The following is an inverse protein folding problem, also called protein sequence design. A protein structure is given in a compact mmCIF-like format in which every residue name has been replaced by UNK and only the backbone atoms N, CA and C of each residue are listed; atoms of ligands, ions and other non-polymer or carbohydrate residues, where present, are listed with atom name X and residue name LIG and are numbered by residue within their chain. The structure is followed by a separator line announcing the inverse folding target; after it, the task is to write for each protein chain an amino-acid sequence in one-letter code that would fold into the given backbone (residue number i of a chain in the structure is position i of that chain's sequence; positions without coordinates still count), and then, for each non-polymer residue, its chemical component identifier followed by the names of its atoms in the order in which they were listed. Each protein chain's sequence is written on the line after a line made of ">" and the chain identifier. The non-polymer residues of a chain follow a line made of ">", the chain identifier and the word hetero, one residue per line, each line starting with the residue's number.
data_IF_460151361321
#
_entry.id   IF_460151361321
#
_cell.length_a   1.000
_cell.length_b   1.000
_cell.length_c   1.000
_cell.angle_alpha   90.00
_cell.angle_beta   90.00
_cell.angle_gamma   90.00
#
_symmetry.space_group_name_H-M   'P 1'
#
loop_
_entity.id
_entity.type
_entity.pdbx_description
1 polymer ?
#
# COMPACT_ATOMS: atom_id res chain seq x y z
N UNK A 1 23.24 -15.02 -47.85
CA UNK A 1 24.18 -14.69 -47.03
C UNK A 1 23.73 -13.70 -45.67
N UNK A 2 22.86 -13.71 -45.01
CA UNK A 2 21.84 -13.54 -43.58
C UNK A 2 23.27 -13.43 -42.52
N UNK A 3 23.38 -12.16 -41.95
CA UNK A 3 24.67 -11.36 -41.32
C UNK A 3 23.77 -11.89 -40.08
N UNK A 4 24.62 -12.88 -39.37
CA UNK A 4 24.16 -12.98 -37.61
C UNK A 4 24.31 -11.58 -37.10
N UNK A 5 23.82 -10.90 -36.74
CA UNK A 5 23.83 -9.50 -35.72
C UNK A 5 24.67 -10.67 -34.51
N UNK A 6 26.10 -10.18 -34.10
CA UNK A 6 26.35 -10.89 -32.88
C UNK A 6 26.10 -10.19 -32.04
N UNK A 7 25.40 -10.76 -30.74
CA UNK A 7 24.82 -10.00 -29.43
C UNK A 7 26.19 -10.26 -28.77
N UNK A 8 26.71 -8.78 -28.58
CA UNK A 8 27.75 -8.83 -27.34
C UNK A 8 27.15 -10.16 -26.17
N UNK A 9 28.20 -11.05 -25.39
CA UNK A 9 28.05 -12.11 -24.84
C UNK A 9 27.71 -11.32 -23.80
N UNK A 10 26.11 -11.74 -22.99
CA UNK A 10 25.84 -11.22 -21.60
C UNK A 10 27.24 -10.51 -20.58
N UNK A 11 26.99 -10.00 -20.12
CA UNK A 11 27.71 -9.50 -19.14
C UNK A 11 29.42 -9.15 -19.29
N UNK A 12 29.60 -8.66 -20.81
CA UNK A 12 30.84 -8.58 -21.39
C UNK A 12 31.72 -7.34 -20.79
N UNK A 13 30.93 -6.44 -20.59
CA UNK A 13 31.23 -5.38 -20.25
C UNK A 13 31.54 -4.37 -18.60
N UNK A 14 31.67 -5.63 -17.75
CA UNK A 14 31.19 -4.90 -16.37
C UNK A 14 32.44 -5.31 -15.50
N UNK A 15 33.18 -5.19 -14.45
CA UNK A 15 34.35 -5.64 -13.68
C UNK A 15 33.01 -5.70 -12.60
N UNK A 16 33.62 -7.17 -11.64
CA UNK A 16 32.60 -7.35 -10.36
C UNK A 16 32.25 -6.55 -9.50
N UNK A 17 32.95 -5.37 -8.92
CA UNK A 17 32.89 -4.44 -8.72
C UNK A 17 31.24 -3.10 -8.99
N UNK A 18 31.18 -3.40 -10.57
CA UNK A 18 30.33 -2.64 -11.14
C UNK A 18 29.14 -3.28 -11.20
N UNK A 19 29.19 -4.46 -11.25
CA UNK A 19 28.08 -5.36 -11.09
C UNK A 19 27.54 -5.67 -10.56
N UNK A 20 27.64 -5.91 -8.78
CA UNK A 20 27.65 -5.95 -7.37
C UNK A 20 27.06 -4.50 -7.13
N UNK A 21 27.53 -3.20 -7.52
CA UNK A 21 26.91 -2.01 -7.69
C UNK A 21 25.86 -1.52 -8.64
N UNK A 22 25.73 -2.00 -9.37
CA UNK A 22 24.69 -1.77 -10.37
C UNK A 22 23.86 -3.16 -9.54
N UNK A 23 23.53 -4.25 -9.22
CA UNK A 23 22.67 -5.02 -8.65
C UNK A 23 21.70 -4.69 -8.01
N UNK A 24 23.07 -4.04 -6.81
CA UNK A 24 22.30 -3.24 -5.76
C UNK A 24 21.31 -2.23 -6.20
N UNK A 25 21.44 -1.40 -6.60
CA UNK A 25 20.44 -0.52 -7.41
C UNK A 25 19.55 -0.81 -8.28
N UNK A 26 19.64 -1.54 -8.98
CA UNK A 26 18.55 -2.28 -9.62
C UNK A 26 18.01 -3.15 -8.83
N UNK A 27 18.79 -3.90 -7.73
CA UNK A 27 17.56 -4.74 -6.71
C UNK A 27 16.80 -3.56 -5.70
N UNK A 28 17.26 -2.58 -5.54
CA UNK A 28 16.35 -1.69 -4.65
C UNK A 28 15.34 -0.75 -5.42
N UNK A 29 15.49 -0.46 -6.69
CA UNK A 29 14.77 0.04 -7.47
C UNK A 29 13.81 -1.16 -7.95
N UNK A 30 13.59 -2.03 -7.64
CA UNK A 30 12.77 -3.66 -8.49
C UNK A 30 12.37 -4.31 -7.49
N UNK A 31 12.64 -4.24 -6.49
CA UNK A 31 12.21 -4.82 -5.34
C UNK A 31 10.22 -4.64 -5.13
N UNK A 32 10.03 -3.24 -4.98
CA UNK A 32 8.79 -2.77 -5.03
C UNK A 32 7.97 -3.32 -6.21
N UNK A 33 8.71 -3.39 -7.16
CA UNK A 33 7.75 -3.71 -8.50
C UNK A 33 7.24 -5.18 -8.70
N UNK A 34 8.46 -6.29 -8.22
CA UNK A 34 7.99 -7.51 -8.23
C UNK A 34 7.28 -7.73 -7.15
N UNK A 35 7.28 -7.30 -5.82
CA UNK A 35 6.19 -7.75 -4.92
C UNK A 35 5.22 -7.19 -5.09
N UNK A 36 4.81 -6.18 -5.70
CA UNK A 36 3.19 -5.66 -6.56
C UNK A 36 3.40 -6.67 -7.49
N UNK A 37 4.00 -7.16 -8.37
CA UNK A 37 3.57 -8.61 -9.21
C UNK A 37 2.99 -9.28 -8.39
N UNK A 38 3.31 -10.24 -7.48
CA UNK A 38 3.60 -11.36 -7.00
C UNK A 38 1.70 -10.83 -6.19
N UNK A 39 1.95 -9.89 -5.51
CA UNK A 39 0.65 -9.74 -4.88
C UNK A 39 -0.81 -9.40 -5.96
N UNK A 40 -0.30 -8.42 -7.08
CA UNK A 40 -1.49 -9.23 -8.41
C UNK A 40 -1.67 -10.09 -9.18
N UNK A 41 -0.54 -10.93 -9.04
CA UNK A 41 -0.27 -11.92 -9.75
C UNK A 41 -2.18 -13.24 -8.69
N UNK A 42 -1.52 -12.97 -7.61
CA UNK A 42 -2.47 -13.18 -6.59
C UNK A 42 -3.96 -12.76 -6.91
N UNK A 43 -3.91 -11.82 -7.01
CA UNK A 43 -5.51 -11.10 -6.70
C UNK A 43 -6.04 -11.20 -8.12
N UNK A 44 -5.75 -11.24 -9.14
CA UNK A 44 -5.70 -11.00 -10.42
C UNK A 44 -5.42 -12.27 -11.60
N UNK A 45 -4.89 -12.84 -11.31
CA UNK A 45 -4.35 -13.81 -12.57
C UNK A 45 -4.34 -15.41 -11.92
N UNK A 46 -3.83 -15.86 -10.92
CA UNK A 46 -3.73 -17.08 -10.02
C UNK A 46 -5.69 -16.95 -9.54
N UNK A 47 -6.42 -17.56 -10.31
CA UNK A 47 -7.70 -18.04 -9.81
C UNK A 47 -7.62 -19.09 -8.60
N UNK A 48 -7.01 -20.10 -8.46
CA UNK A 48 -6.64 -21.29 -7.13
C UNK A 48 -6.08 -20.42 -6.09
N UNK A 49 -5.70 -18.94 -6.28
CA UNK A 49 -5.28 -18.51 -4.67
C UNK A 49 -6.38 -18.29 -3.76
N UNK A 50 -5.72 -18.45 -3.01
CA UNK A 50 -7.20 -18.24 -1.53
C UNK A 50 -7.43 -16.33 -1.60
N UNK A 51 -6.02 -15.44 -2.21
CA UNK A 51 -6.23 -13.92 -2.01
C UNK A 51 -7.21 -14.02 -3.34
N UNK A 52 -7.36 -14.64 -4.28
CA UNK A 52 -8.00 -14.28 -5.16
C UNK A 52 -9.25 -13.20 -5.18
N UNK A 53 -9.07 -12.10 -6.30
CA UNK A 53 -10.06 -10.85 -6.17
C UNK A 53 -11.14 -11.49 -7.61
N UNK A 54 -10.71 -10.93 -8.36
CA UNK A 54 -11.88 -10.73 -9.72
C UNK A 54 -10.69 -11.04 -10.74
N UNK A 55 -11.17 -11.43 -11.89
CA UNK A 55 -10.31 -11.16 -13.17
C UNK A 55 -9.83 -9.91 -13.58
N UNK A 56 -8.79 -9.68 -14.37
CA UNK A 56 -8.29 -8.05 -14.58
C UNK A 56 -9.86 -6.87 -15.33
N UNK A 57 -9.62 -6.06 -15.16
CA UNK A 57 -10.68 -4.78 -15.45
C UNK A 57 -12.31 -5.60 -15.01
N UNK A 58 -12.27 -6.32 -14.11
CA UNK A 58 -13.32 -6.30 -13.25
C UNK A 58 -13.27 -5.94 -11.71
N UNK A 59 -14.19 -5.07 -11.17
CA UNK A 59 -14.39 -4.55 -9.97
C UNK A 59 -14.51 -5.79 -8.49
N UNK A 60 -14.22 -5.89 -7.43
CA UNK A 60 -14.50 -6.58 -6.75
C UNK A 60 -14.83 -6.19 -5.08
N UNK A 61 -16.03 -6.12 -4.84
CA UNK A 61 -17.04 -5.25 -3.53
C UNK A 61 -16.32 -6.60 -2.72
N UNK A 62 -15.74 -6.19 -1.24
CA UNK A 62 -15.21 -6.66 -0.07
C UNK A 62 -16.33 -6.77 0.81
N UNK A 63 -17.35 -6.69 1.22
CA UNK A 63 -18.37 -6.35 2.02
C UNK A 63 -18.19 -6.03 3.65
N UNK A 64 -16.86 -6.32 4.03
CA UNK A 64 -16.67 -6.66 5.30
C UNK A 64 -15.70 -5.97 5.83
N UNK A 65 -15.20 -5.58 6.89
CA UNK A 65 -13.87 -5.73 7.81
C UNK A 65 -12.90 -6.77 8.02
N UNK A 66 -11.62 -6.56 8.21
CA UNK A 66 -10.88 -7.63 8.67
C UNK A 66 -11.15 -8.19 10.07
N UNK A 67 -10.89 -9.32 10.51
CA UNK A 67 -11.66 -9.59 11.94
C UNK A 67 -10.40 -10.45 12.27
N UNK A 68 -10.14 -11.00 13.84
CA UNK A 68 -8.86 -12.48 13.99
C UNK A 68 -8.84 -13.71 13.33
N UNK A 69 -10.01 -13.82 12.25
CA UNK A 69 -9.99 -15.18 11.72
C UNK A 69 -9.27 -14.96 10.41
N UNK A 70 -8.80 -13.41 9.39
CA UNK A 70 -7.85 -13.35 8.77
C UNK A 70 -6.54 -13.58 8.81
N UNK A 71 -5.63 -14.45 8.71
CA UNK A 71 -4.12 -14.68 9.21
C UNK A 71 -3.50 -14.03 8.10
N UNK A 72 -3.92 -14.12 6.79
CA UNK A 72 -2.83 -13.97 5.48
C UNK A 72 -2.42 -12.42 4.99
N UNK A 73 -3.25 -11.51 6.30
CA UNK A 73 -2.57 -9.83 6.05
C UNK A 73 -2.19 -9.18 6.99
N UNK A 74 -0.61 -9.17 7.51
CA UNK A 74 -0.60 -8.26 8.67
C UNK A 74 -0.87 -7.05 8.45
N UNK A 75 -1.51 -6.39 9.52
CA UNK A 75 -1.99 -5.29 10.25
C UNK A 75 -3.53 -4.75 9.53
N UNK A 76 -4.12 -5.69 9.44
CA UNK A 76 -5.19 -6.12 8.76
C UNK A 76 -5.99 -4.60 9.03
N UNK A 77 -6.66 -3.61 8.20
CA UNK A 77 -7.93 -2.41 8.53
C UNK A 77 -9.02 -3.38 8.97
N UNK A 78 -9.76 -3.00 9.87
CA UNK A 78 -11.31 -2.92 10.65
C UNK A 78 -11.61 -1.58 10.51
N UNK A 79 -11.37 -0.50 10.02
CA UNK A 79 -12.14 0.69 9.50
C UNK A 79 -12.73 0.71 7.89
N UNK A 80 -12.19 0.33 6.97
CA UNK A 80 -12.80 0.65 6.31
C UNK A 80 -13.27 -0.80 5.15
N UNK A 81 -14.19 -0.99 4.86
CA UNK A 81 -14.08 -2.31 3.62
C UNK A 81 -13.60 -2.00 2.33
N UNK A 82 -13.13 -2.55 1.61
CA UNK A 82 -12.46 -2.44 0.56
C UNK A 82 -13.12 -3.14 -0.70
N UNK A 83 -13.12 -2.35 -1.82
CA UNK A 83 -13.35 -2.62 -2.95
C UNK A 83 -11.65 -2.84 -3.98
N UNK A 84 -11.71 -3.38 -4.93
CA UNK A 84 -10.46 -3.61 -5.52
C UNK A 84 -10.87 -3.74 -7.12
N UNK A 85 -9.89 -3.47 -8.02
CA UNK A 85 -9.72 -3.82 -9.66
C UNK A 85 -8.16 -3.62 -9.76
N UNK A 86 -7.91 -4.80 -10.53
CA UNK A 86 -6.72 -4.60 -11.00
C UNK A 86 -7.33 -3.75 -12.68
N UNK A 87 -6.51 -3.20 -13.10
CA UNK A 87 -6.82 -2.51 -14.45
C UNK A 87 -5.32 -2.76 -15.95
N UNK A 88 -6.00 -3.30 -17.01
CA UNK A 88 -4.81 -3.44 -17.89
C UNK A 88 -5.83 -2.16 -18.70
N UNK A 89 -4.60 -1.31 -19.16
CA UNK A 89 -4.70 0.08 -19.24
C UNK A 89 -4.13 -0.40 -20.49
N UNK A 90 -4.01 -1.25 -21.71
CA UNK A 90 -2.80 -1.30 -22.83
C UNK A 90 -3.93 -1.36 -24.16
N UNK A 91 -5.57 -2.08 -23.81
CA UNK A 91 -5.99 -1.50 -25.42
C UNK A 91 -6.82 -0.11 -24.84
N UNK A 92 -7.17 0.38 -24.24
CA UNK A 92 -8.22 1.23 -23.49
C UNK A 92 -8.07 1.64 -22.33
N UNK A 93 -8.61 2.84 -21.78
CA UNK A 93 -8.54 3.14 -20.40
C UNK A 93 -9.94 2.75 -19.67
N UNK A 94 -9.81 2.58 -18.71
CA UNK A 94 -10.99 2.24 -18.11
C UNK A 94 -11.92 3.59 -17.30
N UNK A 95 -12.86 3.18 -16.96
CA UNK A 95 -14.06 4.36 -16.44
C UNK A 95 -14.29 4.01 -14.92
N UNK A 96 -13.91 4.52 -13.96
CA UNK A 96 -14.35 4.21 -12.63
C UNK A 96 -15.70 5.53 -12.42
N UNK A 97 -16.76 4.94 -11.63
CA UNK A 97 -17.75 5.49 -11.60
C UNK A 97 -18.43 5.52 -10.05
N UNK A 98 -17.93 6.51 -9.50
CA UNK A 98 -18.19 6.68 -7.96
C UNK A 98 -19.95 6.97 -8.18
N UNK A 99 -20.50 6.28 -7.16
CA UNK A 99 -22.24 7.04 -6.60
C UNK A 99 -22.22 8.38 -6.22
N UNK A 100 -23.05 9.29 -5.55
CA UNK A 100 -22.66 10.46 -4.96
C UNK A 100 -22.73 9.43 -3.42
N UNK A 101 -22.42 9.71 -2.48
CA UNK A 101 -22.07 9.69 -1.02
C UNK A 101 -22.16 10.33 -0.27
N UNK A 102 -22.55 9.74 1.31
CA UNK A 102 -23.46 11.06 2.42
C UNK A 102 -22.03 11.83 2.20
N UNK A 103 -21.76 12.91 2.78
CA UNK A 103 -20.67 14.02 2.89
C UNK A 103 -20.01 13.66 3.82
N UNK A 104 -20.38 13.26 5.15
CA UNK A 104 -20.09 12.61 6.39
C UNK A 104 -18.86 11.40 6.03
N UNK A 105 -19.45 10.25 5.14
CA UNK A 105 -18.58 9.07 5.09
C UNK A 105 -17.18 9.54 4.24
N UNK A 106 -16.49 9.19 4.61
CA UNK A 106 -15.32 8.99 3.99
C UNK A 106 -15.29 8.21 3.00
N UNK A 107 -14.70 7.84 2.00
CA UNK A 107 -14.17 7.32 1.48
C UNK A 107 -13.16 7.88 0.19
N UNK A 108 -11.94 7.06 -0.22
CA UNK A 108 -10.78 7.08 -1.09
C UNK A 108 -10.87 5.73 -2.00
N UNK A 109 -10.34 6.35 -3.51
CA UNK A 109 -9.89 5.21 -4.50
C UNK A 109 -8.37 5.58 -4.33
N UNK A 110 -7.63 4.96 -3.96
CA UNK A 110 -6.19 4.80 -4.22
C UNK A 110 -5.33 4.45 -5.64
N UNK A 111 -5.28 4.56 -6.05
CA UNK A 111 -4.46 4.33 -7.79
C UNK A 111 -2.90 3.99 -7.73
N UNK A 112 -2.62 2.92 -7.77
CA UNK A 112 -1.28 2.48 -7.61
C UNK A 112 -0.03 2.04 -9.54
N UNK A 113 0.44 2.35 -9.35
CA UNK A 113 0.99 1.93 -10.69
C UNK A 113 1.87 0.63 -10.49
N UNK A 114 2.56 0.37 -11.77
CA UNK A 114 3.49 -1.11 -11.67
C UNK A 114 5.19 -0.29 -10.78
N UNK A 115 5.09 0.83 -10.78
CA UNK A 115 6.17 1.73 -9.91
C UNK A 115 6.20 1.37 -8.29
N UNK A 116 4.75 1.30 -7.81
CA UNK A 116 3.98 1.34 -6.33
C UNK A 116 4.32 2.75 -6.27
N UNK A 117 3.66 4.12 -6.85
CA UNK A 117 3.58 5.03 -6.64
C UNK A 117 1.98 5.33 -6.82
N UNK A 118 1.75 5.95 -5.73
CA UNK A 118 0.27 6.76 -5.49
C UNK A 118 -0.11 7.73 -6.35
N UNK A 119 0.10 7.38 -7.62
CA UNK A 119 -0.24 8.47 -8.53
C UNK A 119 -1.31 9.46 -8.75
N UNK A 120 -2.72 9.00 -8.22
CA UNK A 120 -3.85 10.17 -8.15
C UNK A 120 -4.84 9.01 -6.91
N UNK A 121 -5.73 10.24 -6.35
CA UNK A 121 -6.48 9.69 -5.52
C UNK A 121 -7.84 9.97 -5.92
N UNK A 122 -8.77 9.34 -6.25
CA UNK A 122 -10.57 10.01 -5.85
C UNK A 122 -11.08 9.65 -4.90
N UNK A 123 -11.62 10.59 -4.31
CA UNK A 123 -12.44 10.11 -2.79
C UNK A 123 -12.80 11.81 -2.35
N UNK A 124 -13.00 11.67 -0.86
CA UNK A 124 -13.68 12.53 -0.12
C UNK A 124 -12.47 13.84 -0.24
N UNK A 125 -11.28 13.85 -0.09
CA UNK A 125 -9.95 14.54 0.51
C UNK A 125 -10.27 15.63 -1.64
N UNK A 126 -10.25 14.46 -2.69
CA UNK A 126 -9.53 15.09 -4.02
C UNK A 126 -10.52 15.52 -4.78
N UNK A 127 -11.62 15.01 -4.83
CA UNK A 127 -13.22 14.91 -5.65
C UNK A 127 -14.19 15.11 -5.21
N UNK A 128 -14.44 15.17 -4.03
CA UNK A 128 -15.92 15.06 -2.87
C UNK A 128 -17.26 14.06 -3.27
N UNK A 129 -17.56 14.02 -2.60
CA UNK A 129 -18.54 13.32 -2.05
C UNK A 129 -20.03 13.36 -4.02
N UNK A 130 -20.15 13.94 -4.08
CA UNK A 130 -21.04 14.09 -5.11
C UNK A 130 -21.00 13.06 -6.11
N UNK A 131 -19.71 12.24 -6.49
CA UNK A 131 -19.74 11.30 -7.24
C UNK A 131 -19.30 11.71 -8.44
N UNK A 132 -19.84 10.59 -9.26
CA UNK A 132 -19.17 11.12 -11.05
C UNK A 132 -18.23 9.94 -11.49
N UNK A 133 -18.07 10.41 -12.82
CA UNK A 133 -17.04 9.35 -13.90
C UNK A 133 -15.28 9.60 -13.95
N UNK A 134 -14.39 9.12 -13.60
CA UNK A 134 -13.27 9.33 -13.85
C UNK A 134 -12.25 8.74 -14.66
N UNK A 135 -11.81 8.81 -15.74
CA UNK A 135 -10.77 8.19 -16.52
C UNK A 135 -9.80 7.79 -16.37
N UNK A 136 -9.24 6.52 -16.19
CA UNK A 136 -8.14 6.06 -15.59
C UNK A 136 -7.30 5.96 -17.13
N UNK A 137 -6.22 6.20 -17.54
CA UNK A 137 -5.56 6.00 -19.50
C UNK A 137 -4.13 5.73 -18.42
N UNK A 138 -4.18 4.76 -19.54
CA UNK A 138 -2.21 3.76 -19.78
C UNK A 138 -1.41 5.51 -20.11
N UNK A 139 -0.21 5.12 -20.87
CA UNK A 139 0.64 6.09 -20.88
C UNK A 139 0.26 5.45 -22.65
N UNK A 140 -0.08 4.83 -23.63
CA UNK A 140 -0.40 4.52 -24.71
C UNK A 140 -1.37 5.75 -25.37
N UNK A 141 -2.51 6.37 -24.45
CA UNK A 141 -3.66 6.52 -24.55
C UNK A 141 -3.52 8.08 -24.91
N UNK A 142 -4.12 9.27 -25.88
CA UNK A 142 -3.84 10.05 -26.25
C UNK A 142 -5.00 11.16 -26.78
N UNK A 143 -5.90 10.55 -26.08
CA UNK A 143 -7.42 10.44 -26.66
C UNK A 143 -8.23 12.00 -24.91
N UNK A 144 -8.94 12.82 -25.58
CA UNK A 144 -9.63 14.16 -24.69
C UNK A 144 -10.52 13.14 -23.62
N UNK A 145 -11.01 14.27 -22.89
CA UNK A 145 -11.72 13.62 -21.95
C UNK A 145 -13.40 13.94 -22.46
N UNK A 146 -14.01 12.55 -22.75
CA UNK A 146 -15.06 12.16 -23.06
C UNK A 146 -16.40 13.06 -22.42
N UNK A 147 -17.69 13.23 -23.21
CA UNK A 147 -18.40 13.75 -22.33
C UNK A 147 -18.98 13.06 -21.04
N UNK A 148 -19.06 13.46 -19.67
CA UNK A 148 -19.62 12.93 -18.66
C UNK A 148 -18.17 12.47 -17.58
N UNK A 149 -17.64 12.60 -18.11
CA UNK A 149 -16.23 12.53 -17.74
C UNK A 149 -15.59 13.75 -16.44
N UNK A 150 -15.29 13.60 -15.50
CA UNK A 150 -14.79 14.48 -14.61
C UNK A 150 -13.36 14.88 -14.70
N UNK A 151 -12.64 13.88 -14.83
CA UNK A 151 -11.21 13.82 -14.96
C UNK A 151 -10.45 13.02 -15.39
N UNK A 152 -9.68 13.15 -16.22
CA UNK A 152 -8.45 12.03 -16.87
C UNK A 152 -7.50 12.03 -16.06
N UNK A 153 -7.10 10.94 -15.35
CA UNK A 153 -5.84 10.04 -14.76
C UNK A 153 -5.22 9.25 -15.77
N UNK A 154 -4.10 9.94 -15.53
CA UNK A 154 -2.95 9.00 -16.43
C UNK A 154 -2.11 8.55 -15.90
N UNK A 155 -2.46 7.09 -16.06
CA UNK A 155 -0.96 5.88 -15.23
C UNK A 155 0.40 5.97 -16.32
N UNK A 156 1.59 6.26 -15.31
CA UNK A 156 3.05 5.76 -15.86
C UNK A 156 3.52 4.74 -17.01
N UNK A 157 2.44 3.72 -16.01
CA UNK A 157 2.14 1.93 -16.64
C UNK A 157 0.93 1.40 -16.97
N UNK A 158 1.15 0.72 -18.20
CA UNK A 158 -0.11 -0.03 -18.69
C UNK A 158 -0.71 -1.17 -17.65
N UNK A 159 -0.29 -1.94 -16.78
CA UNK A 159 -1.38 -2.36 -15.38
C UNK A 159 -0.67 -1.29 -14.27
N UNK A 160 -2.04 -1.29 -13.30
CA UNK A 160 -2.12 -0.08 -12.21
C UNK A 160 -3.04 -1.05 -11.37
N UNK A 161 -3.31 -1.00 -10.28
CA UNK A 161 -4.53 -1.45 -9.40
C UNK A 161 -4.91 0.35 -9.01
N UNK A 162 -6.39 0.08 -8.50
CA UNK A 162 -7.33 0.56 -7.85
C UNK A 162 -7.74 0.29 -6.47
N UNK A 163 -7.64 0.74 -5.33
CA UNK A 163 -7.97 0.10 -4.06
C UNK A 163 -9.01 1.03 -3.14
N UNK A 164 -10.09 0.81 -3.36
CA UNK A 164 -11.24 1.59 -3.07
C UNK A 164 -11.51 1.54 -1.58
N UNK A 165 -11.46 2.14 -0.42
CA UNK A 165 -12.20 2.21 0.94
C UNK A 165 -13.16 3.20 1.33
N UNK A 166 -14.26 2.43 2.00
CA UNK A 166 -15.79 2.70 2.20
C UNK A 166 -15.24 2.73 3.66
N UNK A 167 -15.73 4.01 4.36
CA UNK A 167 -15.82 4.21 5.83
C UNK A 167 -16.87 3.36 6.48
N UNK A 168 -16.65 2.74 7.68
CA UNK A 168 -17.46 2.32 8.64
C UNK A 168 -18.06 2.57 9.73
N UNK A 169 -18.83 3.08 10.01
CA UNK A 169 -19.17 3.92 11.43
C UNK A 169 -18.88 3.31 12.55
N UNK A 170 -19.80 1.90 12.20
CA UNK A 170 -19.89 0.91 12.64
C UNK A 170 -20.42 -0.16 12.74
N UNK A 171 -20.38 -1.61 13.21
CA UNK A 171 -20.98 -2.51 12.74
C UNK A 171 -22.44 -2.69 12.22
N UNK A 172 -23.02 -2.26 12.58
CA UNK A 172 -24.84 -1.94 12.41
C UNK A 172 -25.11 -1.07 10.49
N UNK A 173 -23.63 -0.51 10.63
CA UNK A 173 -23.78 0.41 8.90
C UNK A 173 -23.10 -0.55 7.89
N UNK A 174 -23.34 -1.62 8.49
CA UNK A 174 -22.34 -2.05 7.37
C UNK A 174 -23.41 -2.14 5.97
N UNK A 175 -24.36 -2.00 5.82
CA UNK A 175 -25.67 -2.28 4.87
C UNK A 175 -25.69 -1.01 4.16
N UNK A 176 -25.63 0.16 4.51
CA UNK A 176 -24.86 1.28 3.98
C UNK A 176 -23.94 1.59 2.94
N UNK A 177 -22.56 0.61 3.85
CA UNK A 177 -21.89 0.42 3.09
C UNK A 177 -21.41 -0.57 1.77
N UNK A 178 -22.28 -1.81 1.69
CA UNK A 178 -22.97 -1.86 0.94
C UNK A 178 -23.66 -1.81 -0.46
N UNK A 179 -24.70 -1.07 0.07
CA UNK A 179 -25.22 0.07 -1.01
C UNK A 179 -24.01 1.19 -1.58
N UNK A 180 -23.58 1.79 -0.89
CA UNK A 180 -22.22 2.29 -1.88
C UNK A 180 -21.40 1.79 -2.43
N UNK A 181 -20.73 0.33 -2.53
CA UNK A 181 -20.03 -0.67 -3.16
C UNK A 181 -20.35 -1.17 -4.12
N UNK A 182 -22.22 -1.14 -4.14
CA UNK A 182 -23.24 -2.06 -5.16
C UNK A 182 -23.12 -0.61 -5.92
N UNK A 183 -22.85 0.77 -5.84
CA UNK A 183 -23.20 1.66 -6.39
C UNK A 183 -21.67 2.05 -7.93
N UNK A 184 -20.63 1.66 -7.32
CA UNK A 184 -19.08 1.82 -7.65
C UNK A 184 -19.23 0.15 -8.98
N UNK A 185 -18.51 1.63 -10.16
CA UNK A 185 -18.68 0.75 -11.58
C UNK A 185 -17.27 1.03 -11.99
N UNK A 186 -17.35 0.08 -12.64
CA UNK A 186 -15.64 -0.28 -13.66
C UNK A 186 -15.74 -0.77 -14.90
N UNK A 187 -15.98 -0.16 -15.95
CA UNK A 187 -15.60 -0.60 -17.39
C UNK A 187 -15.14 0.19 -18.61
N UNK A 188 -14.59 -0.50 -19.29
CA UNK A 188 -14.05 0.25 -20.38
C UNK A 188 -14.44 1.47 -20.98
N UNK A 189 -13.60 2.16 -21.78
CA UNK A 189 -14.22 3.74 -22.23
C UNK A 189 -14.97 3.35 -23.34
N UNK A 190 -14.98 2.59 -24.07
CA UNK A 190 -15.98 2.00 -25.14
C UNK A 190 -17.43 1.13 -24.54
N UNK A 191 -17.56 0.88 -23.56
CA UNK A 191 -18.53 0.20 -23.09
C UNK A 191 -18.76 1.60 -22.44
N UNK A 192 -18.68 2.54 -21.74
CA UNK A 192 -18.92 3.59 -21.29
C UNK A 192 -19.45 4.44 -21.89
N UNK A 193 -18.96 4.79 -23.35
CA UNK A 193 -19.68 5.71 -24.36
C UNK A 193 -20.58 4.96 -25.27
N UNK A 194 -21.14 3.71 -25.35
CA UNK A 194 -21.73 2.84 -26.20
C UNK A 194 -21.01 2.51 -27.05
N UNK A 195 -19.28 2.50 -27.75
CA UNK A 195 -18.97 2.14 -28.76
C UNK A 195 -18.40 0.82 -28.94
N UNK A 196 -18.31 0.06 -30.29
CA UNK A 196 -17.50 -1.11 -30.26
C UNK A 196 -16.37 -0.73 -29.59
N UNK A 197 -15.82 -2.39 -28.92
CA UNK A 197 -14.33 -2.15 -28.36
C UNK A 197 -13.57 -1.92 -29.22
N UNK A 198 -12.32 -1.28 -29.11
CA UNK A 198 -10.83 -1.74 -29.52
C UNK A 198 -10.18 -3.10 -29.80
N UNK A 199 -9.68 -3.16 -30.81
CA UNK A 199 -8.65 -4.46 -30.46
C UNK A 199 -8.44 -4.93 -29.33
N UNK A 200 -8.68 -6.12 -28.98
CA UNK A 200 -8.01 -6.25 -27.60
C UNK A 200 -6.41 -6.37 -27.61
N UNK A 201 -5.86 -5.92 -26.49
CA UNK A 201 -4.38 -6.24 -26.71
C UNK A 201 -3.95 -7.53 -26.58
N UNK A 202 -2.45 -8.10 -26.96
CA UNK A 202 -2.08 -9.45 -27.04
C UNK A 202 -2.50 -9.75 -25.60
N UNK A 203 -2.80 -11.24 -25.35
CA UNK A 203 -2.57 -11.70 -23.66
C UNK A 203 -1.69 -11.92 -23.57
N UNK A 204 -1.21 -11.78 -21.92
CA UNK A 204 -0.17 -11.86 -21.14
C UNK A 204 0.07 -13.40 -20.68
N UNK A 205 0.94 -13.55 -20.97
CA UNK A 205 1.29 -14.62 -20.35
C UNK A 205 2.38 -14.34 -19.22
N UNK A 206 1.75 -14.37 -18.18
CA UNK A 206 2.12 -14.43 -16.80
C UNK A 206 2.70 -15.62 -16.04
N UNK A 207 4.47 -15.25 -15.72
CA UNK A 207 5.05 -15.94 -15.33
C UNK A 207 4.48 -15.93 -13.81
N UNK A 208 5.54 -16.73 -13.05
CA UNK A 208 5.17 -17.52 -12.04
C UNK A 208 6.02 -16.17 -11.17
N UNK A 209 5.22 -15.82 -10.03
CA UNK A 209 6.08 -14.66 -9.23
C UNK A 209 6.97 -16.03 -7.84
N UNK A 210 8.16 -15.31 -7.54
CA UNK A 210 8.34 -15.80 -6.57
C UNK A 210 8.14 -15.63 -4.89
N UNK A 211 8.41 -16.38 -4.28
CA UNK A 211 7.58 -16.25 -2.81
C UNK A 211 8.72 -14.77 -2.24
N UNK A 212 8.42 -14.21 -1.11
CA UNK A 212 8.78 -13.55 -0.08
C UNK A 212 9.85 -13.43 0.37
N UNK A 213 10.16 -15.11 0.32
CA UNK A 213 11.83 -15.18 1.04
C UNK A 213 12.91 -15.59 -0.18
N UNK A 214 12.35 -15.67 -1.37
CA UNK A 214 12.67 -15.83 -2.38
C UNK A 214 13.38 -14.49 -3.22
N UNK A 215 12.41 -13.69 -2.71
CA UNK A 215 12.39 -12.08 -3.31
C UNK A 215 13.70 -11.75 -2.37
N UNK A 216 13.96 -12.32 -1.36
CA UNK A 216 14.83 -11.35 -0.63
C UNK A 216 16.04 -12.06 -0.60
N UNK A 217 16.34 -12.93 -1.49
CA UNK A 217 18.11 -13.24 -1.63
C UNK A 217 18.44 -13.97 -3.28
N UNK A 218 17.22 -14.40 -4.04
CA UNK A 218 17.29 -14.52 -5.38
C UNK A 218 17.76 -13.68 -6.32
N UNK A 219 18.90 -13.92 -7.19
CA UNK A 219 19.05 -13.12 -8.44
C UNK A 219 18.25 -13.30 -9.35
N UNK A 220 17.01 -14.56 -9.09
CA UNK A 220 15.77 -14.41 -10.48
C UNK A 220 14.77 -13.26 -9.82
N UNK A 221 15.18 -12.42 -8.80
CA UNK A 221 14.50 -11.20 -9.17
C UNK A 221 14.71 -10.40 -10.03
N UNK A 222 15.44 -10.63 -10.81
CA UNK A 222 15.71 -9.67 -12.18
C UNK A 222 14.91 -10.20 -12.98
N UNK A 223 14.45 -11.52 -13.31
CA UNK A 223 13.89 -12.44 -14.20
C UNK A 223 12.55 -11.88 -14.30
N UNK A 224 11.77 -11.61 -13.20
CA UNK A 224 10.56 -11.08 -12.52
C UNK A 224 10.45 -9.52 -13.30
N UNK A 225 11.81 -9.13 -12.43
CA UNK A 225 11.66 -7.38 -13.02
C UNK A 225 11.46 -7.02 -14.15
N UNK A 226 12.35 -7.94 -15.29
CA UNK A 226 12.41 -7.71 -16.60
C UNK A 226 10.98 -7.99 -16.96
N UNK A 227 10.52 -8.79 -16.59
CA UNK A 227 9.19 -9.21 -17.15
C UNK A 227 7.74 -8.03 -16.87
N UNK A 228 8.28 -7.12 -15.59
CA UNK A 228 7.37 -6.17 -15.19
C UNK A 228 7.55 -5.03 -16.12
N UNK A 229 8.67 -4.18 -16.02
CA UNK A 229 9.39 -3.61 -16.78
C UNK A 229 8.90 -3.25 -18.66
N UNK A 230 8.28 -4.57 -18.96
CA UNK A 230 7.34 -4.98 -19.91
C UNK A 230 5.94 -3.96 -20.73
N UNK A 231 5.60 -3.63 -19.43
CA UNK A 231 4.41 -2.72 -18.93
C UNK A 231 4.62 -1.63 -18.62
N UNK A 232 6.32 -0.86 -18.04
CA UNK A 232 6.56 0.14 -17.33
C UNK A 232 7.79 0.88 -18.43
N UNK A 233 6.91 1.89 -19.78
CA UNK A 233 7.17 2.82 -19.97
C UNK A 233 8.89 3.40 -19.43
N UNK A 234 9.88 3.29 -19.74
CA UNK A 234 10.98 4.14 -19.02
C UNK A 234 10.47 5.57 -19.06
N UNK A 235 10.29 5.78 -17.66
CA UNK A 235 10.57 7.13 -17.25
C UNK A 235 11.38 8.34 -17.86
N UNK A 236 11.89 9.23 -18.43
CA UNK A 236 12.50 10.03 -18.77
C UNK A 236 13.90 10.66 -17.81
N UNK A 237 13.50 10.66 -16.40
CA UNK A 237 14.55 10.64 -15.29
C UNK A 237 15.05 9.46 -15.23
N UNK A 238 14.76 8.37 -15.74
CA UNK A 238 15.51 7.04 -15.24
C UNK A 238 15.77 6.75 -16.97
N UNK A 239 16.30 7.07 -17.93
CA UNK A 239 16.79 6.42 -18.72
C UNK A 239 18.46 5.95 -18.77
N UNK A 240 18.85 6.55 -18.05
CA UNK A 240 20.47 6.96 -17.44
C UNK A 240 20.22 5.80 -16.42
N UNK A 241 19.86 5.30 -15.72
CA UNK A 241 19.27 3.72 -14.51
C UNK A 241 19.14 3.07 -15.74
N UNK A 242 18.31 3.16 -16.35
CA UNK A 242 17.92 1.52 -17.13
C UNK A 242 19.85 2.03 -18.18
N UNK A 243 19.61 2.73 -18.70
CA UNK A 243 21.01 2.11 -19.63
C UNK A 243 22.49 1.49 -18.36
N UNK A 244 22.76 1.63 -17.06
CA UNK A 244 22.84 1.25 -16.40
C UNK A 244 22.50 -0.04 -16.34
N UNK A 245 21.00 -0.68 -15.70
CA UNK A 245 20.73 -1.86 -15.44
C UNK A 245 20.94 -3.02 -16.38
N UNK A 246 20.96 -2.03 -17.51
CA UNK A 246 21.19 -3.15 -18.95
C UNK A 246 22.40 -3.62 -19.41
N UNK A 247 23.94 -3.17 -18.51
CA UNK A 247 24.72 -3.78 -18.04
C UNK A 247 25.11 -5.15 -17.32
N UNK A 248 23.53 -5.50 -16.98
CA UNK A 248 23.76 -7.05 -15.93
C UNK A 248 22.42 -7.70 -16.27
N UNK A 249 22.24 -7.23 -17.58
CA UNK A 249 21.15 -7.78 -18.68
C UNK A 249 19.66 -7.59 -17.96
N UNK A 250 18.87 -6.10 -16.90
CA UNK A 250 17.96 -6.09 -16.58
C UNK A 250 17.46 -5.11 -17.30
N UNK A 251 15.89 -4.98 -17.45
CA UNK A 251 15.37 -4.33 -18.44
C UNK A 251 14.25 -4.79 -18.84
N UNK A 252 13.74 -3.75 -19.80
CA UNK A 252 12.40 -3.72 -20.24
C UNK A 252 12.53 -5.11 -21.55
N UNK A 253 12.56 -6.14 -21.62
CA UNK A 253 12.37 -7.25 -22.71
C UNK A 253 13.86 -8.02 -22.57
N UNK A 254 14.43 -7.64 -21.85
CA UNK A 254 15.82 -8.40 -21.52
C UNK A 254 15.67 -9.45 -20.94
N UNK A 255 16.92 -10.68 -21.18
CA UNK A 255 16.72 -12.09 -20.61
C UNK A 255 18.26 -11.90 -19.42
N UNK A 256 17.20 -12.23 -17.90
CA UNK A 256 18.28 -12.41 -16.84
C UNK A 256 18.20 -14.03 -16.78
N UNK A 257 19.74 -14.74 -17.13
CA UNK A 257 19.38 -15.75 -17.00
C UNK A 257 20.26 -16.29 -15.97
N UNK A 258 20.18 -16.65 -15.06
CA UNK A 258 21.19 -17.22 -13.65
C UNK A 258 22.12 -17.91 -14.08
N UNK A 259 21.90 -19.41 -14.73
CA UNK A 259 22.51 -20.18 -15.19
C UNK A 259 23.64 -20.31 -16.12
N UNK A 260 24.11 -18.66 -17.54
CA UNK A 260 25.06 -18.63 -17.90
C UNK A 260 26.10 -17.79 -17.03
N UNK A 261 26.00 -17.47 -15.79
CA UNK A 261 26.68 -16.44 -15.05
C UNK A 261 27.69 -17.68 -14.44
N UNK A 262 29.37 -16.85 -14.36
CA UNK A 262 30.34 -17.36 -13.78
C UNK A 262 29.82 -17.30 -12.40
N UNK A 263 30.64 -17.98 -11.72
CA UNK A 263 30.68 -18.07 -10.48
C UNK A 263 30.75 -16.69 -9.22
N UNK A 264 31.65 -15.87 -9.58
CA UNK A 264 32.71 -14.85 -9.25
C UNK A 264 31.23 -13.31 -10.01
N UNK A 265 30.51 -13.89 -10.94
CA UNK A 265 29.59 -12.94 -11.70
C UNK A 265 28.30 -12.85 -10.83
N UNK A 266 27.96 -14.42 -10.18
CA UNK A 266 27.19 -14.87 -9.47
C UNK A 266 27.40 -13.93 -7.97
N UNK A 267 28.27 -14.23 -7.67
CA UNK A 267 28.58 -13.94 -5.88
C UNK A 267 28.57 -12.07 -5.64
N UNK A 268 29.24 -11.63 -6.81
CA UNK A 268 28.49 -10.04 -7.26
C UNK A 268 27.70 -9.96 -7.16
N UNK A 269 26.68 -10.53 -7.77
CA UNK A 269 25.14 -9.59 -7.70
C UNK A 269 24.40 -10.35 -6.13
N UNK A 270 24.50 -11.75 -5.91
CA UNK A 270 24.25 -11.67 -4.53
C UNK A 270 24.72 -10.69 -3.49
N UNK A 271 25.83 -10.57 -3.12
CA UNK A 271 26.60 -9.13 -2.71
C UNK A 271 25.70 -7.85 -2.78
N UNK A 272 25.44 -7.60 -3.77
CA UNK A 272 24.59 -6.52 -4.58
C UNK A 272 23.35 -6.40 -3.50
N UNK A 273 22.76 -7.46 -3.87
CA UNK A 273 21.41 -7.90 -3.11
C UNK A 273 21.63 -7.65 -1.61
N UNK A 274 22.51 -8.21 -1.13
CA UNK A 274 22.54 -8.23 0.49
C UNK A 274 22.98 -6.70 0.82
N UNK A 275 23.86 -6.18 0.19
CA UNK A 275 23.81 -4.40 0.20
C UNK A 275 23.07 -3.55 0.55
N UNK A 276 21.19 -4.03 -0.61
CA UNK A 276 20.39 -3.30 -0.74
C UNK A 276 19.45 -3.75 0.61
N UNK A 277 19.89 -5.13 0.92
CA UNK A 277 19.33 -5.23 2.20
C UNK A 277 19.78 -4.69 3.99
N UNK A 278 21.12 -4.46 3.60
CA UNK A 278 22.25 -3.14 4.32
C UNK A 278 21.83 -1.95 4.43
N UNK A 279 21.64 -1.47 3.15
CA UNK A 279 20.35 0.02 3.12
C UNK A 279 19.44 -0.05 3.70
N UNK A 280 18.54 -1.04 3.41
CA UNK A 280 17.04 -1.25 4.39
C UNK A 280 17.00 -1.45 5.39
N UNK A 281 18.16 -1.91 6.05
CA UNK A 281 18.20 -1.97 7.79
C UNK A 281 18.79 -0.71 8.40
N UNK A 282 18.92 0.13 7.85
CA UNK A 282 19.54 1.77 8.25
C UNK A 282 18.11 2.20 7.82
N UNK A 283 17.35 1.87 7.28
CA UNK A 283 16.03 2.92 6.92
C UNK A 283 15.27 2.26 8.00
N UNK A 284 14.98 1.01 8.25
CA UNK A 284 13.96 0.81 9.33
C UNK A 284 14.28 0.89 10.26
N UNK A 285 15.99 1.10 11.06
CA UNK A 285 16.45 2.16 12.22
C UNK A 285 15.63 3.04 12.66
N UNK A 286 15.84 4.19 11.39
CA UNK A 286 15.01 5.42 11.17
C UNK A 286 13.60 5.80 11.49
N UNK A 287 13.06 4.73 10.79
CA UNK A 287 11.95 4.31 11.04
C UNK A 287 11.09 4.19 12.40
N UNK A 288 11.92 2.88 12.85
CA UNK A 288 11.96 2.60 14.49
C UNK A 288 11.88 3.77 15.17
N UNK A 289 13.00 4.60 15.07
CA UNK A 289 13.07 6.13 16.19
C UNK A 289 12.15 6.76 15.74
N UNK A 290 11.06 6.70 14.73
CA UNK A 290 10.46 7.93 14.38
C UNK A 290 11.22 8.93 13.04
N UNK A 291 12.39 9.17 13.18
CA UNK A 291 13.48 9.91 12.36
C UNK A 291 12.85 10.51 10.85
N UNK A 292 12.22 8.85 10.13
CA UNK A 292 11.58 8.67 8.79
C UNK A 292 10.42 7.94 9.39
N UNK A 293 9.07 8.15 8.99
CA UNK A 293 7.65 7.81 8.98
C UNK A 293 7.05 7.37 7.46
N UNK A 294 5.75 6.39 7.30
CA UNK A 294 5.42 5.90 6.74
C UNK A 294 4.88 7.71 5.87
N UNK A 295 4.92 8.36 6.17
CA UNK A 295 4.16 10.03 5.35
C UNK A 295 5.14 10.27 4.41
N UNK A 296 6.85 9.39 4.57
CA UNK A 296 8.03 9.90 4.25
C UNK A 296 8.12 8.85 3.41
N UNK A 297 7.56 7.83 3.33
CA UNK A 297 8.00 6.50 2.31
C UNK A 297 7.19 6.10 1.04
N UNK A 298 5.73 6.73 1.17
CA UNK A 298 4.56 6.50 -0.13
C UNK A 298 4.08 7.86 -0.29
N UNK A 299 3.97 7.89 -1.91
CA UNK A 299 3.82 9.38 -2.34
C UNK A 299 3.77 8.56 -3.82
N UNK A 300 3.21 10.27 -4.58
CA UNK A 300 3.49 10.29 -6.08
C UNK A 300 5.22 10.22 -6.33
N UNK A 301 5.03 10.06 -7.56
CA UNK A 301 6.80 10.02 -8.27
C UNK A 301 7.61 11.49 -8.22
N UNK A 302 6.94 12.74 -8.06
CA UNK A 302 7.01 13.83 -7.66
C UNK A 302 7.85 14.17 -6.48
N UNK A 303 6.98 13.60 -5.15
CA UNK A 303 7.08 13.52 -4.28
C UNK A 303 8.29 12.54 -3.69
N UNK A 304 8.27 11.11 -4.26
CA UNK A 304 9.10 10.25 -4.08
C UNK A 304 10.53 10.39 -4.27
N UNK A 305 10.48 11.51 -5.54
CA UNK A 305 11.26 11.63 -6.68
C UNK A 305 12.66 10.41 -6.88
N UNK A 306 13.67 10.03 -6.96
CA UNK A 306 14.39 9.15 -7.30
C UNK A 306 15.09 8.44 -6.16
N UNK A 307 14.16 8.46 -4.78
CA UNK A 307 14.83 7.92 -3.39
C UNK A 307 14.02 6.73 -3.81
N UNK A 308 14.59 5.47 -4.49
CA UNK A 308 14.41 4.00 -4.35
C UNK A 308 14.29 3.39 -3.39
N UNK A 309 15.34 3.83 -2.55
CA UNK A 309 15.39 3.02 -0.95
C UNK A 309 14.03 3.21 -0.40
N UNK A 310 13.73 4.45 -0.15
CA UNK A 310 12.01 4.72 -0.10
C UNK A 310 10.73 3.77 -0.09
N UNK A 311 10.58 3.71 -1.54
CA UNK A 311 10.11 2.73 -2.23
C UNK A 311 10.35 1.89 -1.84
N UNK A 312 11.28 0.88 -1.90
CA UNK A 312 11.79 -0.60 -1.47
C UNK A 312 11.59 -0.33 0.15
N UNK A 313 11.49 0.34 1.22
CA UNK A 313 11.36 0.48 2.49
C UNK A 313 9.96 0.35 2.93
N UNK A 314 9.03 0.85 1.94
CA UNK A 314 7.73 1.25 1.62
C UNK A 314 6.88 -0.34 1.23
N UNK A 315 7.30 -0.92 0.42
CA UNK A 315 7.19 -2.46 -0.01
C UNK A 315 7.44 -3.14 1.32
N UNK A 316 8.43 -3.26 1.87
CA UNK A 316 8.83 -4.18 3.44
C UNK A 316 8.01 -3.95 4.15
N UNK A 317 7.27 -2.93 4.46
CA UNK A 317 6.78 -2.53 6.02
C UNK A 317 5.67 -2.65 5.61
N UNK A 318 4.83 -2.14 4.49
CA UNK A 318 3.27 -2.35 4.05
C UNK A 318 3.17 -1.89 3.02
N UNK A 319 3.53 -2.33 1.65
CA UNK A 319 3.10 -1.99 0.61
C UNK A 319 1.60 -1.77 0.21
N UNK A 320 0.96 -0.60 -0.64
CA UNK A 320 0.31 0.40 -0.71
C UNK A 320 -0.45 0.90 -0.11
N UNK A 321 0.62 1.03 1.28
CA UNK A 321 0.10 2.53 1.98
C UNK A 321 0.00 3.84 1.29
N UNK A 322 -0.76 4.71 2.23
CA UNK A 322 -1.38 6.05 1.55
C UNK A 322 -0.42 6.88 1.65
N UNK A 323 -0.58 7.87 0.68
CA UNK A 323 0.53 8.96 0.72
C UNK A 323 -0.06 9.72 2.21
N UNK A 324 0.95 10.53 2.95
CA UNK A 324 0.68 10.96 4.17
C UNK A 324 -0.80 11.87 3.79
N UNK A 325 -0.70 12.97 2.93
CA UNK A 325 -1.86 13.58 3.08
C UNK A 325 -3.34 13.01 2.82
N UNK A 326 -3.23 11.62 2.54
CA UNK A 326 -4.65 11.03 2.38
C UNK A 326 -5.13 10.45 3.77
N UNK A 327 -4.03 9.27 4.47
CA UNK A 327 -3.74 9.01 5.79
C UNK A 327 -2.36 8.81 6.34
N UNK A 328 -2.53 8.97 7.46
CA UNK A 328 -0.70 9.26 8.73
C UNK A 328 -1.18 7.30 9.64
N UNK A 329 0.12 6.91 9.55
CA UNK A 329 0.34 5.96 10.92
C UNK A 329 1.13 6.33 11.64
N UNK A 330 0.75 7.40 13.06
CA UNK A 330 1.55 7.01 14.42
C UNK A 330 1.25 5.76 14.71
N UNK A 331 2.98 5.28 15.07
CA UNK A 331 2.86 3.46 15.69
C UNK A 331 3.09 3.82 17.02
N UNK A 332 2.59 2.93 18.08
CA UNK A 332 2.72 2.53 19.26
C UNK A 332 3.76 1.27 19.20
N UNK A 333 4.60 1.08 19.28
CA UNK A 333 5.19 -0.22 19.95
C UNK A 333 5.97 -0.18 20.92
N UNK A 334 6.45 1.14 21.67
CA UNK A 334 6.99 1.30 23.09
C UNK A 334 5.71 2.20 24.03
N UNK A 335 6.22 1.65 25.19
CA UNK A 335 5.36 3.11 26.13
C UNK A 335 6.48 4.52 26.61
N UNK A 336 5.92 5.46 27.08
CA UNK A 336 6.80 6.34 27.19
C UNK A 336 8.09 6.18 27.58
N UNK A 337 8.77 5.57 28.20
CA UNK A 337 9.63 5.05 28.96
C UNK A 337 10.78 4.10 27.68
N UNK A 338 10.11 4.04 26.68
CA UNK A 338 10.94 2.98 25.94
C UNK A 338 10.74 1.44 25.73
N UNK A 339 9.41 1.04 26.81
CA UNK A 339 9.57 -0.30 27.16
C UNK A 339 8.68 -1.47 26.08
N UNK A 340 8.86 -1.82 25.47
CA UNK A 340 8.13 -2.49 24.38
C UNK A 340 6.57 -2.67 25.25
N UNK A 341 5.34 -3.30 24.63
CA UNK A 341 3.80 -3.23 25.29
C UNK A 341 4.05 -4.81 25.03
N UNK A 342 3.46 -5.09 26.49
CA UNK A 342 2.93 -6.70 26.65
C UNK A 342 1.64 -6.37 27.22
N UNK A 343 0.72 -6.99 27.13
CA UNK A 343 -0.64 -7.41 27.67
C UNK A 343 -0.75 -7.78 29.50
N UNK A 344 0.28 -8.34 29.95
CA UNK A 344 0.47 -8.08 31.24
C UNK A 344 0.92 -7.31 32.05
N UNK A 345 0.77 -5.85 31.25
CA UNK A 345 0.70 -4.61 31.76
C UNK A 345 -0.28 -3.56 31.47
N UNK A 346 -1.07 -2.54 32.31
CA UNK A 346 -1.55 -1.43 31.90
C UNK A 346 -1.11 0.08 31.48
N UNK A 347 -2.26 0.34 30.06
CA UNK A 347 -1.60 1.26 29.49
C UNK A 347 -3.02 2.77 29.64
N UNK A 348 -2.84 3.48 29.68
CA UNK A 348 -3.33 4.70 29.40
C UNK A 348 -3.13 5.75 27.94
N UNK A 349 -3.91 6.23 26.78
CA UNK A 349 -3.50 6.82 25.94
C UNK A 349 -4.66 7.78 25.87
N UNK A 350 -3.81 8.87 26.11
CA UNK A 350 -4.48 10.20 26.67
C UNK A 350 -4.42 11.53 26.21
N UNK A 351 -5.85 11.66 25.29
CA UNK A 351 -5.85 13.29 24.56
C UNK A 351 -5.99 14.25 24.98
N UNK A 352 -5.67 15.05 25.54
CA UNK A 352 -5.83 16.46 26.22
C UNK A 352 -6.92 16.81 25.89
N UNK A 353 -7.31 17.89 26.53
CA UNK A 353 -8.78 18.87 26.11
C UNK A 353 -8.29 19.49 24.86
N UNK A 354 -9.32 19.30 23.50
CA UNK A 354 -8.86 19.76 22.25
C UNK A 354 -7.51 19.41 21.39
N UNK A 355 -6.81 18.10 22.47
CA UNK A 355 -6.13 17.58 21.85
C UNK A 355 -6.42 16.48 21.08
N UNK A 356 -7.54 15.91 20.32
CA UNK A 356 -7.58 15.13 19.69
C UNK A 356 -6.89 15.02 18.22
N UNK A 357 -6.55 13.68 17.48
CA UNK A 357 -6.33 13.70 16.11
C UNK A 357 -6.64 14.72 15.10
N UNK A 358 -6.36 15.98 14.79
CA UNK A 358 -6.98 16.61 13.38
C UNK A 358 -6.47 16.16 12.52
N UNK A 359 -8.24 15.81 11.56
CA UNK A 359 -8.88 14.94 11.09
C UNK A 359 -9.99 15.73 10.08
N UNK A 360 -9.61 15.60 9.05
CA UNK A 360 -10.84 16.19 8.13
C UNK A 360 -11.79 15.10 7.88
N UNK A 361 -11.16 13.99 7.99
CA UNK A 361 -12.63 12.58 7.97
C UNK A 361 -12.79 11.53 9.41
N UNK A 362 -11.84 10.99 9.72
CA UNK A 362 -12.04 10.25 11.15
C UNK A 362 -10.20 9.92 11.12
N UNK A 363 -10.19 9.27 12.47
CA UNK A 363 -9.17 8.92 12.89
C UNK A 363 -9.95 7.54 13.78
N UNK A 364 -8.80 6.55 13.77
CA UNK A 364 -8.73 5.32 14.34
C UNK A 364 -7.50 4.75 15.60
N UNK A 365 -7.80 3.80 16.28
CA UNK A 365 -6.50 3.16 17.36
C UNK A 365 -6.84 1.71 16.99
N UNK A 366 -5.73 1.31 16.45
CA UNK A 366 -6.44 0.01 16.18
C UNK A 366 -5.25 -1.57 16.49
N UNK A 367 -5.91 -2.36 17.76
CA UNK A 367 -4.81 -3.21 18.73
C UNK A 367 -4.14 -4.40 17.27
N UNK A 368 -3.21 -4.65 17.24
CA UNK A 368 -2.55 -5.69 16.92
C UNK A 368 -1.87 -6.46 17.65
N UNK A 369 -1.85 -8.06 17.78
CA UNK A 369 -0.83 -9.02 18.46
C UNK A 369 0.83 -9.06 17.76
N UNK A 370 1.38 -9.46 18.81
CA UNK A 370 3.01 -9.58 18.18
C UNK A 370 3.58 -11.19 18.39
N UNK A 371 4.32 -11.98 17.20
CA UNK A 371 4.70 -11.26 16.72
C UNK A 371 4.27 -11.17 15.04
N UNK A 372 2.66 -11.68 14.98
CA UNK A 372 1.75 -12.32 14.03
C UNK A 372 1.55 -10.99 13.61
N UNK A 373 1.03 -9.88 14.17
CA UNK A 373 0.88 -8.42 13.54
C UNK A 373 -0.61 -8.79 13.50
N UNK A 374 -1.51 -9.29 14.11
CA UNK A 374 -2.59 -9.67 13.40
C UNK A 374 -4.05 -8.95 15.11
N UNK A 375 -5.62 -8.82 14.05
CA UNK A 375 -5.98 -8.66 15.44
C UNK A 375 -6.25 -9.57 16.19
N UNK A 376 -6.85 -8.70 17.82
CA UNK A 376 -6.62 -10.02 18.62
C UNK A 376 -8.46 -10.14 18.80
N UNK A 377 -8.73 -10.82 18.96
CA UNK A 377 -10.29 -11.52 19.33
C UNK A 377 -10.14 -11.44 20.92
N UNK A 378 -11.09 -10.90 20.96
CA UNK A 378 -11.89 -10.11 22.41
C UNK A 378 -12.78 -10.37 23.12
N UNK A 379 -13.63 -10.25 24.44
CA UNK A 379 -15.67 -10.54 24.45
C UNK A 379 -15.75 -9.68 23.34
N UNK A 380 -15.67 -8.46 23.57
CA UNK A 380 -16.24 -7.19 22.74
C UNK A 380 -16.91 -7.14 21.49
N UNK A 381 -15.41 -7.74 20.92
CA UNK A 381 -14.91 -8.05 19.14
C UNK A 381 -15.07 -6.61 18.64
N UNK A 382 -13.84 -6.15 19.57
CA UNK A 382 -13.48 -4.14 19.64
C UNK A 382 -11.96 -4.51 19.25
N UNK A 383 -11.49 -4.07 18.09
CA UNK A 383 -10.34 -4.44 17.72
C UNK A 383 -9.71 -2.76 17.65
N UNK A 384 -10.81 -1.88 17.68
CA UNK A 384 -10.49 -0.75 17.18
C UNK A 384 -11.03 -0.02 18.11
N UNK A 385 -10.66 1.92 18.18
CA UNK A 385 -11.64 2.82 18.61
C UNK A 385 -11.43 3.88 18.07
N UNK A 386 -12.25 4.30 17.40
CA UNK A 386 -12.45 5.24 16.33
C UNK A 386 -13.27 6.56 16.76
N UNK A 387 -12.93 7.64 16.11
CA UNK A 387 -13.75 8.81 16.47
C UNK A 387 -15.57 8.88 16.08
N UNK A 388 -15.88 7.96 15.71
CA UNK A 388 -17.17 7.38 15.26
C UNK A 388 -17.94 7.51 16.35
N UNK A 389 -16.86 6.39 17.09
CA UNK A 389 -17.27 6.12 19.03
C UNK A 389 -17.63 7.33 19.67
N UNK A 390 -16.89 8.33 19.67
CA UNK A 390 -16.68 9.48 20.39
C UNK A 390 -17.71 9.88 20.95
N UNK A 391 -19.07 9.73 20.73
CA UNK A 391 -20.63 9.84 20.90
C UNK A 391 -20.85 8.97 22.78
N UNK A 392 -19.90 7.68 22.88
CA UNK A 392 -20.44 6.79 23.54
C UNK A 392 -19.08 6.58 24.19
N UNK A 393 -17.97 7.62 23.89
CA UNK A 393 -16.83 7.54 24.72
C UNK A 393 -17.29 8.23 26.37
N UNK A 394 -16.69 7.86 27.60
CA UNK A 394 -16.74 8.68 28.61
C UNK A 394 -15.42 9.85 28.29
N UNK A 395 -15.69 10.81 28.52
CA UNK A 395 -14.77 12.42 28.53
C UNK A 395 -14.19 12.18 30.30
N UNK A 396 -12.74 12.85 30.32
CA UNK A 396 -12.37 12.90 31.26
C UNK A 396 -12.92 13.96 32.50
N UNK A 397 -13.14 14.25 33.53
CA UNK A 397 -13.25 15.00 34.30
C UNK A 397 -12.93 16.65 33.55
N UNK A 398 -11.84 17.31 32.94
CA UNK A 398 -11.29 17.90 32.37
C UNK A 398 -11.65 18.36 31.30
N UNK A 399 -12.24 17.14 30.11
CA UNK A 399 -12.67 17.35 28.75
C UNK A 399 -11.94 16.51 28.04
N UNK A 400 -10.71 16.18 28.27
CA UNK A 400 -9.87 15.24 27.88
C UNK A 400 -10.41 13.78 27.77
N UNK A 401 -9.54 12.80 26.86
CA UNK A 401 -10.32 11.47 26.64
C UNK A 401 -9.11 10.42 26.95
N UNK A 402 -9.45 9.64 27.56
CA UNK A 402 -8.11 8.72 28.07
C UNK A 402 -8.79 7.19 27.43
N UNK A 403 -8.27 6.41 26.49
CA UNK A 403 -8.47 5.12 26.31
C UNK A 403 -7.17 4.05 27.20
N UNK A 404 -8.35 3.22 27.61
CA UNK A 404 -7.89 1.76 28.35
C UNK A 404 -7.27 1.05 27.55
N UNK A 405 -5.87 0.59 27.68
CA UNK A 405 -5.38 -0.40 27.06
C UNK A 405 -4.92 -1.38 27.73
N UNK A 406 -5.57 -2.55 28.13
CA UNK A 406 -5.42 -4.40 28.80
C UNK A 406 -5.96 -5.37 28.30
N UNK A 407 -5.42 -6.37 28.81
CA UNK A 407 -5.69 -7.65 28.75
C UNK A 407 -7.06 -7.46 29.21
N UNK A 408 -7.37 -7.87 30.19
CA UNK A 408 -8.49 -7.44 31.64
C UNK A 408 -9.32 -6.67 31.37
N UNK A 409 -10.83 -6.74 31.70
CA UNK A 409 -11.90 -5.73 31.73
C UNK A 409 -11.55 -4.69 32.60
N UNK A 410 -11.30 -3.16 32.56
CA UNK A 410 -11.31 -2.09 33.51
C UNK A 410 -12.68 -2.10 34.24
N UNK A 411 -13.88 -3.02 33.99
CA UNK A 411 -14.89 -2.76 35.06
C UNK A 411 -15.98 -2.06 33.79
N UNK A 412 -16.76 -2.23 34.29
CA UNK A 412 -17.93 -1.50 33.65
C UNK A 412 -18.15 0.04 33.30
N UNK A 413 -17.62 0.94 34.65
CA UNK A 413 -17.62 2.16 33.94
C UNK A 413 -16.34 2.51 33.39
N UNK A 414 -15.36 1.54 33.20
CA UNK A 414 -14.18 2.13 32.04
C UNK A 414 -14.25 1.45 30.51
N UNK A 415 -15.27 0.69 30.49
CA UNK A 415 -15.18 -0.82 29.32
C UNK A 415 -15.88 0.34 28.04
N UNK A 416 -16.43 1.51 28.23
CA UNK A 416 -16.69 2.29 26.97
C UNK A 416 -15.30 2.56 26.29
N UNK A 417 -14.15 3.21 27.27
CA UNK A 417 -13.17 2.98 26.18
C UNK A 417 -11.91 2.78 26.56
N UNK A 418 -12.38 1.29 26.46
CA UNK A 418 -11.61 0.15 26.91
C UNK A 418 -10.84 -0.32 25.41
N UNK A 419 -9.85 -0.39 24.70
CA UNK A 419 -9.18 -1.17 23.69
C UNK A 419 -8.58 -2.25 24.32
N UNK A 420 -8.85 -3.77 24.53
CA UNK A 420 -8.65 -4.94 24.71
C UNK A 420 -7.18 -5.47 23.93
N UNK A 421 -6.68 -5.48 24.73
CA UNK A 421 -4.78 -5.90 24.54
C UNK A 421 -5.26 -7.34 24.83
N UNK A 422 -4.29 -8.34 23.81
CA UNK A 422 -3.25 -9.56 24.21
C UNK A 422 -3.03 -9.56 25.32
N UNK A 423 -2.76 -10.86 26.10
CA UNK A 423 -1.95 -10.97 26.66
C UNK A 423 -0.52 -11.19 27.23
N UNK A 424 0.18 -11.08 25.76
CA UNK A 424 1.34 -10.97 25.24
C UNK A 424 1.83 -9.70 24.70
N UNK A 425 3.02 -9.45 24.32
CA UNK A 425 3.37 -9.00 23.52
C UNK A 425 2.40 -7.88 22.02
N UNK A 426 2.02 -6.87 22.18
CA UNK A 426 1.35 -6.13 21.39
C UNK A 426 2.14 -4.74 20.67
N UNK A 427 1.47 -4.46 19.56
CA UNK A 427 1.86 -2.86 19.10
C UNK A 427 0.47 -2.62 18.83
N UNK A 428 0.05 -0.57 19.22
CA UNK A 428 -1.14 -0.67 17.80
C UNK A 428 -0.53 0.34 16.93
N UNK A 429 -1.82 0.54 15.90
CA UNK A 429 -1.34 1.56 15.09
C UNK A 429 -2.53 3.08 15.25
N UNK A 430 -2.48 4.05 15.07
CA UNK A 430 -3.27 4.88 14.95
C UNK A 430 -3.42 5.30 13.50
N UNK A 431 -4.84 5.76 12.87
CA UNK A 431 -4.65 6.24 11.48
C UNK A 431 -5.46 7.59 11.40
N UNK A 432 -4.83 8.43 10.98
CA UNK A 432 -5.32 9.58 10.68
C UNK A 432 -5.79 9.71 9.43
N UNK A 433 -7.29 9.30 8.78
CA UNK A 433 -7.18 9.85 7.29
C UNK A 433 -8.04 11.58 7.68
N UNK A 434 -7.12 11.60 5.78
CA UNK A 434 -7.46 13.43 5.29
C UNK A 434 -6.99 13.73 7.11
N UNK A 435 -5.58 13.95 7.00
CA UNK A 435 -5.25 14.40 8.32
C UNK A 435 -5.28 15.46 8.13
N UNK A 436 -5.27 16.98 8.91
CA UNK A 436 -5.23 18.27 8.91
C UNK A 436 -3.82 18.20 8.26
N UNK A 437 -3.10 20.18 8.82
CA UNK A 437 -2.22 20.61 8.44
C UNK A 437 -1.23 20.65 9.55
N UNK A 438 -1.77 20.64 10.78
CA UNK A 438 -1.54 20.18 12.29
C UNK A 438 -0.40 19.51 12.70
N UNK A 439 -1.31 17.98 11.70
CA UNK A 439 -0.43 16.47 11.75
C UNK A 439 0.58 16.49 11.03
N UNK A 440 0.34 16.71 9.59
CA UNK A 440 1.13 16.89 8.40
C UNK A 440 2.84 18.17 8.79
N UNK A 441 2.30 18.77 9.53
CA UNK A 441 3.89 20.19 9.98
C UNK A 441 4.12 19.35 10.97
N UNK A 442 3.67 18.29 11.74
CA UNK A 442 3.89 18.19 13.35
C UNK A 442 3.75 18.76 14.20
N UNK A 443 2.72 19.95 13.91
CA UNK A 443 2.64 21.00 15.30
C UNK A 443 1.42 19.96 16.29
N UNK A 444 0.85 19.06 15.56
CA UNK A 444 0.20 18.31 16.68
C UNK A 444 1.52 16.68 16.42
N UNK A 445 1.04 16.15 17.67
CA UNK A 445 2.30 14.64 17.67
C UNK A 445 1.16 14.06 18.57
N UNK A 446 1.40 12.58 18.32
CA UNK A 446 0.23 11.75 18.78
C UNK A 446 0.76 11.56 20.37
N UNK A 447 -0.12 11.76 21.70
CA UNK A 447 0.12 11.70 23.03
C UNK A 447 0.97 9.96 22.85
N UNK A 448 1.66 10.11 24.04
CA UNK A 448 2.61 9.37 24.34
C UNK A 448 1.64 7.60 25.12
N UNK A 449 1.87 6.24 25.22
CA UNK A 449 1.06 5.87 25.44
C UNK A 449 1.83 5.64 26.92
N UNK A 450 0.96 5.69 28.05
CA UNK A 450 1.81 5.59 29.71
C UNK A 450 0.54 4.62 30.35
N UNK A 451 2.19 3.82 30.62
CA UNK A 451 1.79 2.67 31.50
C UNK A 451 1.08 3.30 32.53
N UNK A 452 0.48 2.51 33.36
CA UNK A 452 -0.25 3.01 34.80
C UNK A 452 -0.27 1.39 35.48
N UNK A 453 -0.42 1.99 37.21
CA UNK A 453 -0.28 0.88 37.85
C UNK A 453 -1.40 -0.16 38.10
#
# INVERSE_FOLDING_TARGET
>A
MTSASIQPAPYSGSTLGEARAIAKEAYTYGYPMVDSYRIQHAYFVNCASPDYKAPWNQLRNIPRVYTPDDKAVQTPNSDTPYSLIGMDLRAEPMVLTVPSIEKQRYFSIQLVDLYTFNFEYIGSRTTGNEGGSFLIAGPGWNGEAPKGVKKVIRSETELAIAIYRTQLFNPGDLDNVKKVQAGYKAEPLSAFLGEPAPKAAPAIDFIKPLTPEQQKTSPELFTVLNFVLRFCPTHRSEKELMARFAKICVGAGMTFDVSILSSEMMTAIEQGIADAWADFARLKDQLDKGEATSGDVFGTREYLKNNYLYRMGAAVVGIFGNSNVEAMYPMYGVDENGQKLDGANRYALRFATGQLPPVNAFWSVTMYDMPASLLVANPLNRYLVNSPMLPQLKRDADGGLTLVIQNESPGKDKEANWLPAPKGPFFMAMRLYWPKEEALTRKWTAPPLKRVS
#
